data_IF_201912588097
#
_entry.id   IF_201912588097
#
_cell.length_a   1.000
_cell.length_b   1.000
_cell.length_c   1.000
_cell.angle_alpha   90.00
_cell.angle_beta   90.00
_cell.angle_gamma   90.00
#
_symmetry.space_group_name_H-M   'P 1'
#
loop_
_entity.id
_entity.type
_entity.pdbx_description
1 polymer ?
#
# COMPACT_ATOMS: atom_id res chain seq x y z
N UNK A 1 22.86 -13.06 -6.74
CA UNK A 1 21.41 -13.20 -6.17
C UNK A 1 20.62 -12.84 -7.47
N UNK A 2 19.27 -13.50 -7.81
CA UNK A 2 18.44 -13.03 -8.81
C UNK A 2 17.16 -12.32 -8.25
N UNK A 3 16.81 -10.97 -8.77
CA UNK A 3 15.70 -10.49 -8.33
C UNK A 3 14.66 -10.14 -9.04
N UNK A 4 13.76 -10.15 -8.56
CA UNK A 4 12.80 -9.74 -9.41
C UNK A 4 11.74 -8.51 -9.00
N UNK A 5 11.91 -7.30 -8.78
CA UNK A 5 11.33 -6.35 -8.47
C UNK A 5 9.64 -6.28 -9.58
N UNK A 6 8.45 -6.29 -8.54
CA UNK A 6 7.33 -6.06 -9.10
C UNK A 6 6.22 -4.44 -8.55
N UNK A 7 6.12 -3.89 -9.86
CA UNK A 7 4.92 -2.76 -9.28
C UNK A 7 3.94 -3.55 -8.89
N UNK A 8 3.13 -2.87 -7.62
CA UNK A 8 1.50 -3.57 -7.19
C UNK A 8 0.47 -3.04 -7.87
N UNK A 9 0.59 -1.46 -8.54
CA UNK A 9 -0.18 -1.16 -9.04
C UNK A 9 -0.84 -1.28 -10.56
N UNK A 10 -1.40 -1.51 -10.97
CA UNK A 10 -1.02 -1.81 -12.67
C UNK A 10 -0.98 -2.90 -13.09
N UNK A 11 0.10 -3.73 -12.00
CA UNK A 11 0.89 -5.03 -12.37
C UNK A 11 0.17 -6.17 -11.57
N UNK A 12 0.35 -6.32 -10.24
CA UNK A 12 -0.38 -7.42 -9.34
C UNK A 12 -1.58 -7.29 -9.32
N UNK A 13 -2.18 -5.65 -9.32
CA UNK A 13 -3.41 -5.43 -9.29
C UNK A 13 -3.94 -4.31 -10.37
N UNK A 14 -4.92 -4.77 -11.08
CA UNK A 14 -5.72 -4.16 -11.96
C UNK A 14 -6.39 -2.50 -11.62
N UNK A 15 -5.79 -2.54 -10.38
CA UNK A 15 -6.80 -0.59 -9.78
C UNK A 15 -5.67 0.02 -8.79
N UNK A 16 -6.02 1.37 -9.12
CA UNK A 16 -5.60 2.35 -7.77
C UNK A 16 -6.11 1.92 -6.40
N UNK A 17 -5.06 1.48 -5.91
CA UNK A 17 -5.13 1.18 -4.22
C UNK A 17 -5.49 1.98 -3.05
N UNK A 18 -4.25 2.79 -3.23
CA UNK A 18 -3.96 3.96 -2.25
C UNK A 18 -5.57 5.03 -1.86
N UNK A 19 -5.88 5.19 -2.86
CA UNK A 19 -7.12 6.16 -2.45
C UNK A 19 -8.35 4.92 -2.49
N UNK A 20 -8.33 3.91 -2.75
CA UNK A 20 -9.66 3.10 -2.67
C UNK A 20 -9.53 2.95 -0.51
N UNK A 21 -8.31 2.53 -0.65
CA UNK A 21 -8.12 1.83 0.69
C UNK A 21 -8.40 3.15 1.70
N UNK A 22 -8.13 4.20 1.64
CA UNK A 22 -8.50 5.35 2.66
C UNK A 22 -9.67 5.47 2.27
N UNK A 23 -10.53 5.26 0.88
CA UNK A 23 -12.29 5.69 0.80
C UNK A 23 -13.00 4.47 1.89
N UNK A 24 -12.25 3.07 1.96
CA UNK A 24 -12.66 1.55 2.63
C UNK A 24 -12.44 2.23 3.83
N UNK A 25 -11.49 2.79 4.91
CA UNK A 25 -11.11 2.93 5.56
C UNK A 25 -12.25 4.35 6.15
N UNK A 26 -12.35 5.21 5.29
CA UNK A 26 -13.26 6.13 5.63
C UNK A 26 -14.74 5.53 6.00
N UNK A 27 -15.33 4.75 5.06
CA UNK A 27 -16.62 4.65 5.50
C UNK A 27 -16.77 3.37 6.14
N UNK A 28 -15.82 3.17 6.83
CA UNK A 28 -16.09 2.23 8.53
C UNK A 28 -16.01 3.14 9.12
N UNK A 29 -15.56 4.49 9.76
CA UNK A 29 -15.42 5.64 10.94
C UNK A 29 -17.28 5.99 10.52
N UNK A 30 -17.06 7.15 11.23
CA UNK A 30 -18.39 7.61 11.99
C UNK A 30 -18.84 8.40 10.77
N UNK A 31 -20.07 8.93 10.70
CA UNK A 31 -20.92 9.94 10.13
C UNK A 31 -20.34 10.94 9.55
N UNK A 32 -19.56 11.75 10.37
CA UNK A 32 -19.12 12.77 9.93
C UNK A 32 -17.43 12.68 9.82
N UNK A 33 -16.94 11.96 9.70
CA UNK A 33 -15.95 11.45 9.21
C UNK A 33 -16.01 11.28 7.38
N UNK A 34 -17.43 10.41 7.41
CA UNK A 34 -17.85 10.24 5.70
C UNK A 34 -18.09 11.91 4.99
N UNK A 35 -18.69 12.31 5.54
CA UNK A 35 -19.25 14.08 5.19
C UNK A 35 -18.15 14.42 5.18
N UNK A 36 -17.12 14.68 6.25
CA UNK A 36 -15.74 14.83 5.51
C UNK A 36 -14.76 14.92 4.19
N UNK A 37 -14.93 13.56 3.92
CA UNK A 37 -14.13 12.87 3.35
C UNK A 37 -14.67 12.66 1.89
N UNK A 38 -16.40 13.29 1.66
CA UNK A 38 -17.25 13.64 0.57
C UNK A 38 -16.86 14.99 0.09
N UNK A 39 -16.32 16.10 1.11
CA UNK A 39 -16.23 17.49 0.98
C UNK A 39 -14.85 17.60 0.86
N UNK A 40 -13.83 16.86 1.24
CA UNK A 40 -12.60 16.90 0.74
C UNK A 40 -12.66 16.99 -0.68
N UNK A 41 -12.94 15.20 -1.00
CA UNK A 41 -12.70 14.60 -2.32
C UNK A 41 -13.73 15.39 -3.15
N UNK A 42 -14.80 16.55 -2.97
CA UNK A 42 -15.08 17.45 -4.22
C UNK A 42 -14.46 18.63 -4.28
N UNK A 43 -13.54 18.83 -3.18
CA UNK A 43 -12.74 20.05 -2.96
C UNK A 43 -11.50 19.82 -3.28
N UNK A 44 -10.90 18.49 -3.83
CA UNK A 44 -9.45 18.50 -3.94
C UNK A 44 -9.73 18.53 -5.42
N UNK A 45 -10.62 17.57 -6.51
CA UNK A 45 -10.81 17.74 -7.57
C UNK A 45 -10.69 19.07 -8.41
N UNK A 46 -10.85 20.05 -7.45
CA UNK A 46 -11.09 21.60 -7.99
C UNK A 46 -9.44 22.26 -8.16
N UNK A 47 -8.43 21.45 -6.58
CA UNK A 47 -7.86 22.47 -6.50
C UNK A 47 -6.44 21.74 -6.14
N UNK A 48 -5.80 20.40 -7.01
CA UNK A 48 -4.61 19.37 -6.78
C UNK A 48 -4.25 19.03 -5.49
N UNK A 49 -5.01 19.74 -4.36
CA UNK A 49 -4.66 19.75 -3.07
C UNK A 49 -4.57 17.99 -2.93
N UNK A 50 -3.85 16.89 -3.02
CA UNK A 50 -4.23 15.65 -2.64
C UNK A 50 -4.08 15.23 -1.35
N UNK A 51 -2.87 15.76 -0.96
CA UNK A 51 -1.74 14.86 -0.35
C UNK A 51 -1.98 15.02 1.38
N UNK A 52 -2.73 16.15 1.93
CA UNK A 52 -1.89 16.08 3.26
C UNK A 52 -3.30 15.60 4.20
N UNK A 53 -4.39 15.67 3.53
CA UNK A 53 -6.06 15.79 4.45
C UNK A 53 -6.49 14.15 4.26
N UNK A 54 -5.66 13.40 3.01
CA UNK A 54 -6.00 11.78 2.96
C UNK A 54 -5.77 11.17 3.91
N UNK A 55 -5.00 11.25 4.82
CA UNK A 55 -4.02 10.08 5.84
C UNK A 55 -4.34 10.92 7.39
N UNK A 56 -5.38 11.97 7.52
CA UNK A 56 -6.00 12.27 8.84
C UNK A 56 -6.47 11.69 9.15
N UNK A 57 -7.89 10.79 8.91
CA UNK A 57 -8.38 9.63 9.32
C UNK A 57 -7.39 8.42 10.20
N UNK A 58 -6.65 8.50 9.98
CA UNK A 58 -5.40 7.10 10.36
C UNK A 58 -4.89 8.00 11.58
N UNK A 59 -4.88 9.27 12.05
CA UNK A 59 -4.16 9.55 12.98
C UNK A 59 -4.57 9.41 14.35
N UNK A 60 -4.06 8.64 15.23
CA UNK A 60 -4.13 8.01 16.53
C UNK A 60 -4.70 6.76 16.37
N UNK A 61 -4.74 6.00 15.28
CA UNK A 61 -5.64 4.99 14.84
C UNK A 61 -4.51 4.00 15.80
N UNK A 62 -5.01 2.87 16.61
CA UNK A 62 -4.09 1.75 16.75
C UNK A 62 -3.72 0.93 15.48
N UNK A 63 -2.62 0.55 15.80
CA UNK A 63 -1.58 0.02 14.50
C UNK A 63 -2.76 -1.53 14.15
N UNK A 64 -3.06 -2.53 15.35
CA UNK A 64 -3.60 -3.78 15.21
C UNK A 64 -5.45 -3.36 14.24
N UNK A 65 -5.57 -2.09 14.27
CA UNK A 65 -7.40 -1.63 14.08
C UNK A 65 -6.72 -1.74 12.31
N UNK A 66 -6.01 -0.53 11.92
CA UNK A 66 -5.36 -0.63 10.75
C UNK A 66 -4.87 -1.86 10.23
N UNK A 67 -4.21 -2.66 10.38
CA UNK A 67 -3.62 -3.96 10.24
C UNK A 67 -5.09 -4.43 9.96
N UNK A 68 -6.20 -4.67 11.01
CA UNK A 68 -7.45 -5.36 10.29
C UNK A 68 -7.78 -4.57 9.09
N UNK A 69 -8.16 -3.52 9.01
CA UNK A 69 -8.62 -2.65 7.78
C UNK A 69 -7.91 -3.16 6.68
N UNK A 70 -6.75 -3.41 6.79
CA UNK A 70 -6.21 -3.71 5.67
C UNK A 70 -5.97 -4.88 5.51
N UNK A 71 -6.06 -6.16 6.02
CA UNK A 71 -7.08 -7.68 5.83
C UNK A 71 -8.24 -7.78 5.19
N UNK A 72 -9.19 -6.94 5.64
CA UNK A 72 -10.27 -6.94 5.35
C UNK A 72 -10.66 -6.19 3.78
N UNK A 73 -9.63 -5.31 3.31
CA UNK A 73 -9.76 -4.88 2.30
C UNK A 73 -9.17 -5.23 1.40
N UNK A 74 -7.59 -6.29 1.41
CA UNK A 74 -7.17 -6.84 0.33
C UNK A 74 -8.25 -8.33 -0.10
N UNK A 75 -8.82 -8.87 1.07
CA UNK A 75 -9.76 -9.66 1.17
C UNK A 75 -10.66 -9.68 0.38
N UNK A 76 -11.58 -8.47 0.40
CA UNK A 76 -12.49 -7.83 0.10
C UNK A 76 -13.08 -7.13 -0.79
N UNK A 77 -11.86 -6.85 -1.77
CA UNK A 77 -11.59 -5.08 -2.59
C UNK A 77 -10.43 -5.84 -3.43
N UNK A 78 -9.33 -6.13 -2.96
CA UNK A 78 -8.22 -6.35 -3.63
C UNK A 78 -8.30 -7.25 -4.20
N UNK A 79 -8.33 -8.38 -3.63
CA UNK A 79 -8.51 -10.27 -4.12
C UNK A 79 -8.82 -9.62 -5.30
N UNK A 80 -10.42 -9.46 -5.70
CA UNK A 80 -11.04 -9.73 -6.89
C UNK A 80 -10.27 -8.51 -8.48
N UNK A 81 -9.47 -8.26 -7.79
CA UNK A 81 -8.34 -7.64 -9.15
C UNK A 81 -7.09 -7.90 -9.02
N UNK A 82 -6.51 -9.09 -8.62
CA UNK A 82 -5.30 -9.95 -8.66
C UNK A 82 -5.18 -10.26 -10.07
N UNK A 83 -4.10 -10.34 -10.70
CA UNK A 83 -3.71 -10.88 -11.83
C UNK A 83 -3.10 -11.99 -11.70
N UNK A 84 -4.25 -12.93 -12.01
CA UNK A 84 -3.48 -14.57 -11.89
C UNK A 84 -1.92 -14.73 -12.95
N UNK A 85 -2.44 -13.95 -13.62
CA UNK A 85 -1.22 -14.49 -14.49
C UNK A 85 -0.03 -14.31 -13.93
N UNK A 86 0.03 -13.03 -13.26
CA UNK A 86 1.08 -12.33 -12.83
C UNK A 86 2.07 -12.84 -11.42
N UNK A 87 0.82 -13.21 -10.32
CA UNK A 87 0.95 -13.93 -9.50
C UNK A 87 1.78 -15.48 -9.56
N UNK A 88 1.30 -15.96 -11.00
CA UNK A 88 1.57 -17.30 -11.30
C UNK A 88 2.97 -17.33 -12.07
N UNK A 89 3.46 -16.06 -12.67
CA UNK A 89 4.77 -15.91 -13.33
C UNK A 89 5.56 -15.63 -11.58
N UNK A 90 5.24 -14.92 -11.03
CA UNK A 90 5.99 -14.84 -9.60
C UNK A 90 6.40 -16.20 -8.79
N UNK A 91 5.60 -16.29 -8.89
CA UNK A 91 5.37 -18.04 -8.18
C UNK A 91 6.63 -18.88 -8.83
N UNK A 92 6.64 -19.02 -10.73
CA UNK A 92 7.38 -19.43 -11.28
C UNK A 92 9.17 -19.00 -10.93
N UNK A 93 8.90 -18.14 -10.79
CA UNK A 93 10.18 -17.24 -10.72
C UNK A 93 11.42 -17.28 -9.38
N UNK A 94 10.38 -17.37 -7.94
CA UNK A 94 10.51 -17.74 -6.86
C UNK A 94 10.49 -19.28 -6.84
N UNK A 95 10.14 -20.13 -7.47
CA UNK A 95 10.35 -21.90 -7.43
C UNK A 95 12.09 -21.96 -8.04
N UNK A 96 12.08 -21.18 -9.39
CA UNK A 96 13.37 -21.02 -9.79
C UNK A 96 14.76 -20.05 -9.00
N UNK A 97 14.60 -19.91 -8.03
CA UNK A 97 15.47 -18.70 -6.96
C UNK A 97 15.72 -17.60 -7.19
N UNK A 98 14.25 -16.95 -7.65
CA UNK A 98 14.60 -15.72 -7.94
C UNK A 98 13.72 -15.22 -6.39
N UNK A 99 14.33 -13.93 -6.13
CA UNK A 99 13.87 -12.89 -5.11
C UNK A 99 13.09 -12.53 -5.32
N UNK A 100 11.71 -12.56 -5.15
CA UNK A 100 10.67 -11.16 -5.07
C UNK A 100 10.58 -9.94 -4.28
N UNK A 101 10.57 -9.09 -4.73
CA UNK A 101 10.32 -7.87 -4.26
C UNK A 101 9.27 -7.01 -4.47
N UNK A 102 8.33 -6.63 -4.02
CA UNK A 102 7.18 -5.37 -4.47
C UNK A 102 7.49 -4.35 -4.14
N UNK A 103 7.52 -3.52 -5.17
CA UNK A 103 7.70 -1.93 -4.90
C UNK A 103 6.71 -1.10 -5.13
N UNK A 104 6.26 -0.47 -4.40
CA UNK A 104 4.34 -0.01 -4.36
C UNK A 104 4.48 1.58 -3.88
N UNK A 105 4.24 2.57 -4.70
CA UNK A 105 3.50 3.94 -3.40
C UNK A 105 2.39 3.42 -2.82
N UNK A 106 1.68 2.41 -2.64
CA UNK A 106 0.61 2.43 -1.89
C UNK A 106 1.20 1.72 -0.55
N UNK A 107 0.46 1.36 0.83
CA UNK A 107 0.79 1.24 1.75
C UNK A 107 0.91 -0.29 2.04
N UNK A 108 1.84 -0.25 2.91
CA UNK A 108 2.53 -1.61 3.03
C UNK A 108 1.33 -3.05 3.81
N UNK A 109 0.81 -1.83 4.84
CA UNK A 109 -0.15 -2.85 5.72
C UNK A 109 -1.23 -3.68 4.88
N UNK A 110 -1.37 -3.42 3.74
CA UNK A 110 -2.66 -4.46 2.64
C UNK A 110 -1.66 -4.88 1.65
N UNK A 111 -0.66 -4.44 1.35
CA UNK A 111 0.04 -4.96 0.11
C UNK A 111 0.64 -6.00 0.84
N UNK A 112 1.17 -6.12 2.16
CA UNK A 112 2.27 -7.47 2.51
C UNK A 112 0.99 -8.67 2.50
N UNK A 113 -0.57 -8.73 2.47
CA UNK A 113 -1.42 -9.61 2.15
C UNK A 113 -1.21 -10.44 1.13
N UNK A 114 -0.57 -10.24 0.03
CA UNK A 114 -0.20 -10.54 -1.08
C UNK A 114 0.79 -12.03 -0.87
N UNK A 115 1.33 -12.22 0.30
CA UNK A 115 1.95 -12.89 0.68
C UNK A 115 1.11 -14.46 0.94
N UNK A 116 0.31 -14.27 1.01
CA UNK A 116 -1.38 -15.23 0.72
C UNK A 116 -1.30 -16.08 -0.54
N UNK A 117 -0.21 -15.17 -1.71
CA UNK A 117 -0.94 -15.62 -2.85
C UNK A 117 0.79 -16.10 -3.37
N UNK A 118 2.00 -15.39 -3.06
CA UNK A 118 3.30 -15.66 -3.84
C UNK A 118 4.10 -15.36 -2.63
N UNK A 119 5.04 -16.67 -2.47
CA UNK A 119 6.57 -16.56 -1.88
C UNK A 119 6.76 -15.03 -1.85
N UNK A 120 6.57 -13.53 -0.94
CA UNK A 120 7.48 -12.30 -0.97
C UNK A 120 8.81 -12.70 -0.11
N UNK A 121 9.64 -12.02 -0.83
CA UNK A 121 10.96 -11.65 0.20
C UNK A 121 11.26 -10.26 0.80
N UNK A 122 10.06 -9.40 0.25
CA UNK A 122 10.31 -8.23 0.84
C UNK A 122 9.04 -7.07 0.19
N UNK A 123 8.72 -6.29 0.94
CA UNK A 123 7.48 -5.07 0.32
C UNK A 123 8.29 -3.90 0.74
N UNK A 124 8.27 -3.01 -0.39
CA UNK A 124 8.86 -1.58 -0.05
C UNK A 124 7.77 -0.72 -0.69
N UNK A 125 7.32 -0.12 0.64
CA UNK A 125 5.84 0.40 0.38
C UNK A 125 6.18 1.36 1.57
N UNK A 126 5.40 2.49 1.19
CA UNK A 126 4.64 3.71 2.41
C UNK A 126 4.33 3.07 3.92
N UNK A 127 4.61 3.49 4.81
CA UNK A 127 4.76 3.00 5.98
C UNK A 127 4.50 4.18 6.59
N UNK A 128 3.57 4.10 7.60
CA UNK A 128 3.30 5.28 8.60
C UNK A 128 4.16 4.69 10.18
N UNK A 129 4.53 6.15 10.29
CA UNK A 129 5.17 6.21 11.65
C UNK A 129 4.34 5.91 12.46
N UNK A 130 5.06 4.81 13.86
CA UNK A 130 4.19 4.50 14.66
C UNK A 130 4.65 5.04 16.28
N UNK A 131 3.75 5.89 17.30
CA UNK A 131 4.18 6.22 18.89
C UNK A 131 3.13 5.35 19.42
N UNK A 132 3.58 4.69 20.39
CA UNK A 132 3.05 4.50 21.29
C UNK A 132 1.84 3.45 21.06
N UNK A 133 2.15 2.75 19.58
CA UNK A 133 1.62 1.40 19.12
C UNK A 133 0.02 2.48 18.16
N UNK A 134 0.34 3.55 18.36
CA UNK A 134 -0.56 4.67 17.22
C UNK A 134 -0.05 5.02 15.81
N UNK A 135 -0.92 5.33 14.91
CA UNK A 135 -0.70 5.85 13.96
C UNK A 135 -0.17 7.22 13.85
N UNK A 136 1.05 7.61 13.47
CA UNK A 136 0.96 9.25 12.64
C UNK A 136 0.98 9.45 11.02
N UNK A 137 0.04 10.12 11.03
CA UNK A 137 0.29 10.39 9.15
C UNK A 137 1.17 10.85 8.60
N UNK A 138 2.54 10.58 8.77
CA UNK A 138 3.80 10.93 8.27
C UNK A 138 4.42 9.50 8.33
N UNK A 139 4.90 9.38 6.82
CA UNK A 139 5.48 8.26 6.59
C UNK A 139 7.23 8.43 6.66
N UNK A 140 7.10 6.67 7.37
CA UNK A 140 8.85 6.61 7.57
C UNK A 140 10.35 6.29 6.52
N UNK A 141 9.26 6.30 5.58
CA UNK A 141 10.07 5.90 4.49
C UNK A 141 10.43 7.01 2.84
N UNK A 142 9.65 7.90 3.61
CA UNK A 142 9.26 8.99 2.73
C UNK A 142 8.16 9.02 1.55
N UNK A 143 8.12 9.89 0.61
CA UNK A 143 7.16 9.59 -0.71
C UNK A 143 7.87 8.23 -1.45
N UNK A 144 6.79 6.95 -1.43
CA UNK A 144 7.56 6.24 -2.37
C UNK A 144 6.90 6.52 -3.88
N UNK A 145 7.14 7.72 -4.66
CA UNK A 145 6.93 7.65 -5.86
C UNK A 145 7.88 7.14 -6.62
N UNK A 146 7.84 7.93 -8.01
CA UNK A 146 8.55 7.08 -9.26
C UNK A 146 10.21 7.25 -9.45
N UNK A 147 10.53 8.27 -8.94
CA UNK A 147 11.76 8.37 -8.85
C UNK A 147 12.75 8.22 -7.45
N UNK A 148 11.58 7.89 -6.50
CA UNK A 148 11.91 6.92 -4.84
C UNK A 148 12.12 6.01 -5.23
N UNK A 149 11.16 5.08 -6.05
CA UNK A 149 11.61 3.63 -6.17
C UNK A 149 12.78 3.35 -7.02
N UNK A 150 13.35 4.35 -7.94
CA UNK A 150 15.02 3.54 -8.14
C UNK A 150 15.77 3.95 -6.96
N UNK A 151 15.46 4.93 -6.37
CA UNK A 151 16.60 5.03 -5.01
C UNK A 151 16.63 4.38 -3.83
N UNK A 152 14.99 3.78 -3.56
CA UNK A 152 14.72 2.38 -2.52
C UNK A 152 15.39 1.39 -3.24
N UNK A 153 15.48 0.83 -4.73
CA UNK A 153 16.08 -0.42 -5.54
C UNK A 153 17.35 -0.10 -4.86
N UNK A 154 18.53 0.70 -5.57
CA UNK A 154 20.09 1.14 -5.54
C UNK A 154 20.09 1.12 -3.67
N UNK A 155 19.51 1.52 -2.81
CA UNK A 155 19.61 1.11 -1.48
C UNK A 155 19.96 -0.37 -0.29
N UNK A 156 18.50 -0.90 -1.23
CA UNK A 156 18.30 -2.31 -1.03
C UNK A 156 19.48 -3.22 -1.23
N UNK A 157 20.07 -2.82 -2.73
CA UNK A 157 20.98 -3.59 -3.38
C UNK A 157 22.33 -3.43 -2.82
N UNK A 158 22.99 -2.00 -2.56
CA UNK A 158 23.64 -1.85 -1.56
C UNK A 158 23.86 -2.42 0.03
N UNK A 159 22.69 -3.24 0.64
CA UNK A 159 22.56 -3.88 1.52
C UNK A 159 22.88 -5.29 1.72
N UNK A 160 22.76 -5.87 0.22
CA UNK A 160 22.75 -7.30 0.61
C UNK A 160 24.35 -7.46 -0.04
#
# INVERSE_FOLDING_TARGET
>A
MKIVYVDFCGTITTTATLYKFCKFVFLKHSTYTKLYFYLHYLLSRRMKIFDVNLFLPFNNMPSNKLDSYAKTFFNSVLRPHINDKVINYLNKASLTGYHVIIISGGLKNYIEHTIELVKLDKVIAKEFQLIDGQIKPNFINGTVFQNDKIFQILNFENQI
#
